data_IF_043455228268
#
_entry.id   IF_043455228268
#
_cell.length_a   1.000
_cell.length_b   1.000
_cell.length_c   1.000
_cell.angle_alpha   90.00
_cell.angle_beta   90.00
_cell.angle_gamma   90.00
#
_symmetry.space_group_name_H-M   'P 1'
#
loop_
_entity.id
_entity.type
_entity.pdbx_description
1 polymer ?
#
# COMPACT_ATOMS: atom_id res chain seq x y z
N UNK A 1 16.03 22.11 -13.04
CA UNK A 1 14.29 22.43 -12.30
C UNK A 1 14.21 22.94 -11.31
N UNK A 2 14.21 23.58 -10.29
CA UNK A 2 13.41 24.09 -8.98
C UNK A 2 11.84 23.94 -9.09
N UNK A 3 11.18 23.33 -8.99
CA UNK A 3 9.54 23.05 -8.62
C UNK A 3 8.72 23.89 -7.49
N UNK A 4 8.29 24.78 -7.94
CA UNK A 4 7.64 25.94 -6.76
C UNK A 4 7.16 24.69 -5.43
N UNK A 5 7.54 25.12 -4.73
CA UNK A 5 6.94 24.42 -3.10
C UNK A 5 5.26 24.34 -2.97
N UNK A 6 4.53 25.12 -3.15
CA UNK A 6 3.36 25.40 -3.28
C UNK A 6 1.93 25.92 -4.04
N UNK A 7 2.22 24.98 -5.67
CA UNK A 7 1.15 25.49 -6.61
C UNK A 7 -0.05 24.30 -6.38
N UNK A 8 -0.99 24.40 -7.28
CA UNK A 8 -2.21 23.68 -7.45
C UNK A 8 -1.16 22.75 -8.81
N UNK A 9 -0.31 23.13 -9.58
CA UNK A 9 0.15 22.31 -10.45
C UNK A 9 1.24 21.10 -9.57
N UNK A 10 1.94 21.48 -8.54
CA UNK A 10 2.44 20.63 -7.69
C UNK A 10 1.89 19.74 -7.19
N UNK A 11 0.37 20.16 -6.66
CA UNK A 11 -0.20 19.18 -6.01
C UNK A 11 -0.36 18.22 -7.28
N UNK A 12 -1.06 18.21 -8.12
CA UNK A 12 -2.00 17.24 -8.95
C UNK A 12 -0.48 16.73 -9.79
N UNK A 13 0.53 16.44 -9.89
CA UNK A 13 1.94 16.23 -10.17
C UNK A 13 2.18 15.01 -8.99
N UNK A 14 1.88 15.69 -7.61
CA UNK A 14 2.18 14.82 -6.68
C UNK A 14 1.45 13.52 -6.63
N UNK A 15 0.14 13.99 -7.13
CA UNK A 15 -0.77 13.10 -6.66
C UNK A 15 -1.18 11.97 -7.55
N UNK A 16 -0.85 12.16 -9.15
CA UNK A 16 -0.40 11.22 -10.22
C UNK A 16 0.79 10.70 -9.82
N UNK A 17 1.81 11.00 -9.46
CA UNK A 17 3.24 10.08 -9.17
C UNK A 17 2.42 9.36 -8.10
N UNK A 18 2.00 9.97 -7.01
CA UNK A 18 1.59 8.85 -5.70
C UNK A 18 0.51 7.53 -6.17
N UNK A 19 -0.78 7.92 -6.99
CA UNK A 19 -1.90 7.58 -7.00
C UNK A 19 -2.25 6.71 -8.59
N UNK A 20 -1.46 7.41 -9.34
CA UNK A 20 -1.59 7.49 -10.65
C UNK A 20 -2.98 7.82 -11.23
N UNK A 21 -3.80 7.19 -11.85
CA UNK A 21 -5.06 7.04 -12.58
C UNK A 21 -6.29 7.53 -11.43
N UNK A 22 -6.02 6.76 -10.41
CA UNK A 22 -6.76 6.88 -9.49
C UNK A 22 -8.47 7.98 -9.08
N UNK A 23 -7.24 9.17 -8.45
CA UNK A 23 -8.37 10.29 -8.66
C UNK A 23 -8.04 11.33 -9.69
N UNK A 24 -9.18 12.12 -9.59
CA UNK A 24 -9.24 13.36 -10.31
C UNK A 24 -9.31 14.50 -9.39
N UNK A 25 -8.24 15.21 -9.81
CA UNK A 25 -7.85 16.48 -9.11
C UNK A 25 -8.31 17.53 -9.87
N UNK A 26 -9.06 17.64 -10.99
CA UNK A 26 -9.90 18.84 -11.64
C UNK A 26 -10.15 20.04 -11.17
N UNK A 27 -11.35 19.44 -10.36
CA UNK A 27 -11.69 20.65 -8.86
C UNK A 27 -11.10 20.59 -7.44
N UNK A 28 -10.08 20.46 -7.52
CA UNK A 28 -8.98 20.65 -6.78
C UNK A 28 -8.33 22.53 -6.46
N UNK A 29 -9.12 22.87 -5.09
CA UNK A 29 -7.88 24.40 -5.23
C UNK A 29 -7.13 24.74 -4.11
N UNK A 30 -5.86 24.44 -4.27
CA UNK A 30 -4.50 23.84 -3.74
C UNK A 30 -4.24 25.61 -2.96
N UNK A 31 -4.68 25.56 -2.13
CA UNK A 31 -4.13 27.18 -0.82
C UNK A 31 -2.79 26.25 -0.35
N UNK A 32 -3.07 25.22 0.58
CA UNK A 32 -1.88 24.89 1.94
C UNK A 32 -2.34 23.61 1.93
N UNK A 33 -1.40 22.55 2.56
CA UNK A 33 -1.52 21.30 3.36
C UNK A 33 -2.68 21.09 4.44
N UNK A 34 -3.09 21.97 5.10
CA UNK A 34 -4.02 22.26 5.73
C UNK A 34 -5.86 22.25 5.69
N UNK A 35 -5.32 23.16 4.08
CA UNK A 35 -7.31 23.13 3.59
C UNK A 35 -7.70 22.43 3.13
N UNK A 36 -9.01 21.69 3.03
CA UNK A 36 -9.66 21.03 2.44
C UNK A 36 -9.61 20.84 1.29
N UNK A 37 -9.36 19.79 0.36
CA UNK A 37 -9.79 20.03 -1.02
C UNK A 37 -10.74 18.88 -1.52
N UNK A 38 -11.24 19.12 -2.55
CA UNK A 38 -12.14 18.10 -2.98
C UNK A 38 -11.49 17.27 -4.13
N UNK A 39 -11.29 16.27 -4.12
CA UNK A 39 -11.02 14.97 -4.91
C UNK A 39 -12.07 14.58 -5.34
N UNK A 40 -11.78 13.43 -6.47
CA UNK A 40 -13.21 13.05 -7.05
C UNK A 40 -12.39 11.34 -7.44
N UNK A 41 -13.09 10.54 -6.96
CA UNK A 41 -12.52 9.26 -6.85
C UNK A 41 -13.30 8.33 -8.51
N UNK A 42 -12.10 8.03 -8.96
CA UNK A 42 -12.76 7.54 -10.52
C UNK A 42 -13.47 6.16 -10.38
N UNK A 43 -12.80 5.70 -9.75
CA UNK A 43 -13.42 3.57 -9.17
C UNK A 43 -14.34 3.85 -8.97
N UNK A 44 -14.85 4.77 -8.00
CA UNK A 44 -16.57 4.72 -7.23
C UNK A 44 -17.13 6.04 -8.10
N UNK A 45 -16.66 6.90 -8.65
CA UNK A 45 -17.75 8.07 -9.29
C UNK A 45 -18.29 8.90 -8.08
N UNK A 46 -17.19 8.91 -6.87
CA UNK A 46 -17.51 9.90 -6.00
C UNK A 46 -16.88 11.14 -5.64
N UNK A 47 -17.00 12.36 -5.33
CA UNK A 47 -16.42 13.08 -4.73
C UNK A 47 -16.40 13.36 -3.32
N UNK A 48 -14.92 13.53 -2.63
CA UNK A 48 -15.18 14.03 -1.49
C UNK A 48 -14.07 15.01 -1.16
N UNK A 49 -14.11 15.45 0.25
CA UNK A 49 -13.05 16.14 0.36
C UNK A 49 -12.46 15.81 1.30
N UNK A 50 -10.88 16.00 1.63
CA UNK A 50 -10.06 15.90 2.46
C UNK A 50 -8.63 16.66 2.39
N UNK A 51 -7.80 16.97 3.32
CA UNK A 51 -7.02 17.87 3.15
C UNK A 51 -5.50 17.04 2.80
N UNK A 52 -4.87 18.17 2.11
CA UNK A 52 -3.65 17.09 1.31
C UNK A 52 -2.24 16.68 1.96
N UNK A 53 -2.61 17.08 3.34
CA UNK A 53 -1.68 16.06 4.10
C UNK A 53 -1.92 14.96 4.73
N UNK A 54 -3.28 14.36 4.78
CA UNK A 54 -4.50 13.16 5.10
C UNK A 54 -4.26 12.44 4.03
N UNK A 55 -4.56 13.05 2.58
CA UNK A 55 -4.96 12.75 1.13
C UNK A 55 -3.64 11.60 0.80
N UNK A 56 -2.26 12.42 1.06
CA UNK A 56 -0.85 12.39 1.09
C UNK A 56 -0.34 10.94 2.08
N UNK A 57 -1.19 10.88 3.47
CA UNK A 57 -0.76 10.31 4.46
C UNK A 57 -1.53 8.97 4.16
N UNK A 58 -2.50 8.79 3.64
CA UNK A 58 -2.98 7.54 3.50
C UNK A 58 -2.06 6.26 2.48
N UNK A 59 -1.97 5.24 3.71
CA UNK A 59 -1.29 4.52 2.85
C UNK A 59 -1.21 3.59 1.75
N UNK A 60 -2.81 3.26 1.36
CA UNK A 60 -3.22 2.45 0.00
C UNK A 60 -4.27 3.34 -0.22
N UNK A 61 -5.58 3.79 0.22
CA UNK A 61 -6.52 4.25 -0.37
C UNK A 61 -6.66 5.53 -0.01
N UNK A 62 -7.02 6.74 -0.53
CA UNK A 62 -7.64 7.84 0.51
C UNK A 62 -9.33 7.78 0.45
N UNK A 63 -9.81 7.51 -0.45
CA UNK A 63 -11.59 7.02 -0.56
C UNK A 63 -11.49 6.48 0.15
N UNK A 64 -12.63 6.29 1.18
CA UNK A 64 -13.20 5.33 2.20
C UNK A 64 -13.39 4.02 1.16
N UNK A 65 -14.54 3.98 0.20
CA UNK A 65 -14.96 3.68 -0.25
C UNK A 65 -13.86 2.17 -0.85
N UNK A 66 -12.72 2.90 -1.52
CA UNK A 66 -11.73 2.23 -1.74
C UNK A 66 -11.01 1.28 -1.10
N UNK A 67 -10.84 2.37 0.28
CA UNK A 67 -10.19 1.29 1.21
C UNK A 67 -10.92 0.27 1.97
N UNK A 68 -12.36 0.37 2.29
CA UNK A 68 -13.14 -0.88 2.58
C UNK A 68 -13.04 -1.65 1.85
N UNK A 69 -13.44 -1.61 0.59
CA UNK A 69 -13.09 -2.98 -0.67
C UNK A 69 -12.04 -3.17 -0.53
N UNK A 70 -10.34 -3.02 0.06
CA UNK A 70 -9.25 -3.27 0.33
C UNK A 70 -8.63 -3.99 1.75
N UNK A 71 -9.86 -3.45 2.39
CA UNK A 71 -9.36 -3.53 3.96
C UNK A 71 -9.58 -5.35 4.18
N UNK A 72 -8.66 -5.49 5.16
CA UNK A 72 -8.43 -6.97 5.53
C UNK A 72 -7.78 -7.85 4.96
N UNK A 73 -7.65 -7.28 3.37
CA UNK A 73 -6.95 -8.35 1.96
C UNK A 73 -5.12 -8.46 2.37
N UNK A 74 -4.85 -6.89 2.61
CA UNK A 74 -3.34 -7.25 3.81
C UNK A 74 -3.46 -8.09 4.83
N UNK A 75 -3.67 -8.25 5.83
CA UNK A 75 -3.52 -8.81 6.70
C UNK A 75 -3.92 -10.24 6.17
N UNK A 76 -4.80 -10.79 5.46
CA UNK A 76 -4.64 -12.05 4.77
C UNK A 76 -3.33 -12.43 3.72
N UNK A 77 -2.80 -11.71 2.94
CA UNK A 77 -1.86 -11.84 2.56
C UNK A 77 -0.65 -12.06 2.99
N UNK A 78 -0.30 -11.50 4.62
CA UNK A 78 0.48 -11.58 5.59
C UNK A 78 0.22 -13.00 6.35
N UNK A 79 -0.79 -13.64 6.60
CA UNK A 79 -1.04 -14.97 7.09
C UNK A 79 -1.12 -15.83 6.11
N UNK A 80 -1.34 -15.66 4.81
CA UNK A 80 -0.78 -16.38 3.58
C UNK A 80 0.52 -16.83 3.28
N UNK A 81 1.14 -15.95 3.57
CA UNK A 81 2.39 -15.91 3.24
C UNK A 81 3.10 -16.59 4.41
N UNK A 82 2.66 -16.02 5.60
CA UNK A 82 3.14 -17.11 6.66
C UNK A 82 3.02 -18.86 6.69
N UNK A 83 1.43 -19.05 6.53
CA UNK A 83 1.04 -20.28 6.28
C UNK A 83 2.23 -21.06 4.76
N UNK A 84 2.51 -20.18 3.45
CA UNK A 84 3.12 -20.71 2.88
C UNK A 84 4.83 -21.15 3.15
N UNK A 85 5.11 -20.49 4.36
CA UNK A 85 6.42 -20.47 4.73
C UNK A 85 6.39 -21.47 5.85
N UNK A 86 5.33 -21.95 6.92
CA UNK A 86 5.57 -22.86 7.12
C UNK A 86 5.51 -23.95 7.25
N UNK A 87 4.74 -24.28 5.63
CA UNK A 87 4.54 -25.52 5.14
C UNK A 87 6.48 -26.36 5.12
N UNK A 88 7.32 -25.38 4.71
CA UNK A 88 8.78 -25.77 4.84
C UNK A 88 9.31 -25.96 6.31
N UNK A 89 8.78 -25.48 7.03
CA UNK A 89 9.46 -25.30 8.90
C UNK A 89 8.95 -25.90 9.91
N UNK A 90 7.79 -26.42 9.67
CA UNK A 90 6.94 -26.49 10.92
C UNK A 90 7.26 -28.14 11.36
N UNK A 91 8.01 -28.84 11.38
CA UNK A 91 8.79 -29.54 12.32
C UNK A 91 9.61 -29.27 13.08
N UNK A 92 8.89 -28.71 14.95
CA UNK A 92 10.16 -28.02 15.44
C UNK A 92 11.48 -29.35 15.77
N UNK A 93 10.51 -30.89 15.18
CA UNK A 93 11.98 -32.01 15.00
C UNK A 93 13.26 -32.08 14.07
N UNK A 94 13.06 -31.02 12.48
CA UNK A 94 13.50 -31.01 11.67
C UNK A 94 14.85 -29.53 11.53
N UNK A 95 15.36 -29.22 12.59
CA UNK A 95 16.55 -28.19 12.59
C UNK A 95 17.99 -29.37 12.28
N UNK A 96 17.73 -30.87 12.50
CA UNK A 96 18.63 -31.55 12.32
C UNK A 96 18.66 -32.02 10.92
N UNK A 97 18.04 -31.78 9.57
CA UNK A 97 17.82 -32.76 8.76
C UNK A 97 19.28 -32.78 8.12
N UNK A 98 20.16 -31.51 7.63
CA UNK A 98 21.04 -31.19 7.10
C UNK A 98 22.45 -32.18 7.81
N UNK A 99 22.33 -32.60 9.19
CA UNK A 99 23.07 -33.23 10.14
C UNK A 99 23.10 -35.07 9.66
N UNK A 100 21.62 -35.14 9.66
CA UNK A 100 21.69 -36.70 9.89
C UNK A 100 21.55 -37.29 8.47
N UNK A 101 21.48 -36.43 7.14
CA UNK A 101 21.65 -36.61 5.71
C UNK A 101 23.04 -36.79 5.54
N UNK A 102 24.20 -36.46 6.22
CA UNK A 102 25.91 -36.34 6.19
C UNK A 102 25.96 -37.74 6.86
N UNK A 103 25.21 -38.70 7.77
CA UNK A 103 25.80 -39.47 8.75
C UNK A 103 25.45 -40.67 8.24
N UNK A 104 24.44 -40.92 7.34
CA UNK A 104 23.91 -42.06 7.14
C UNK A 104 24.75 -42.39 5.22
N UNK A 105 25.17 -41.62 4.94
CA UNK A 105 25.93 -41.85 3.50
C UNK A 105 27.81 -42.23 3.42
N UNK A 106 28.06 -42.27 5.01
CA UNK A 106 29.20 -42.80 5.52
C UNK A 106 28.95 -44.22 5.70
N UNK A 107 28.00 -44.48 5.62
CA UNK A 107 28.00 -46.21 6.10
C UNK A 107 27.28 -47.30 5.46
N UNK A 108 27.89 -46.40 3.75
CA UNK A 108 28.00 -47.37 2.53
C UNK A 108 28.61 -47.49 2.07
#
# INVERSE_FOLDING_TARGET
MAIPKNTKKAFIVKAQQRWGNKYDCSKVDYVNSRTSVVIHCKKHNVDFEQTPKAHFAAKHHSCSECYEAEAGIFQNKWREKLAATQRLTCCPFLRYTALINQVFVKLT
#
